data_IF_633629647302
#
_entry.id   IF_633629647302
#
_cell.length_a   1.000
_cell.length_b   1.000
_cell.length_c   1.000
_cell.angle_alpha   90.00
_cell.angle_beta   90.00
_cell.angle_gamma   90.00
#
_symmetry.space_group_name_H-M   'P 1'
#
loop_
_entity.id
_entity.type
_entity.pdbx_description
1 polymer ?
#
# COMPACT_ATOMS: atom_id res chain seq x y z
N UNK A 1 57.47 -8.08 -43.23
CA UNK A 1 56.38 -7.88 -43.27
C UNK A 1 56.61 -6.12 -43.59
N UNK A 2 55.72 -5.91 -44.80
CA UNK A 2 55.68 -4.16 -44.90
C UNK A 2 54.60 -3.30 -43.89
N UNK A 3 55.03 -2.55 -44.08
CA UNK A 3 53.77 -1.86 -42.60
C UNK A 3 52.66 -1.29 -43.76
N UNK A 4 51.52 -1.44 -43.58
CA UNK A 4 49.95 -0.93 -44.51
C UNK A 4 50.16 0.33 -44.52
N UNK A 5 49.99 0.66 -45.42
CA UNK A 5 49.58 2.49 -45.79
C UNK A 5 48.59 3.14 -44.70
N UNK A 6 48.96 3.88 -44.20
CA UNK A 6 48.51 4.89 -42.94
C UNK A 6 47.29 5.60 -44.08
N UNK A 7 45.92 6.18 -42.73
CA UNK A 7 44.75 6.90 -43.52
C UNK A 7 45.18 8.26 -43.81
N UNK A 8 46.54 8.74 -44.05
CA UNK A 8 46.91 10.00 -44.70
C UNK A 8 47.00 9.23 -46.28
N UNK A 9 47.91 8.03 -46.94
CA UNK A 9 47.82 7.28 -47.81
C UNK A 9 46.59 6.87 -48.40
N UNK A 10 45.48 6.95 -48.19
CA UNK A 10 44.18 6.88 -48.40
C UNK A 10 43.43 7.74 -49.70
N UNK A 11 42.81 7.13 -50.71
CA UNK A 11 42.57 8.19 -51.50
C UNK A 11 41.20 9.16 -50.95
N UNK A 12 41.27 9.95 -50.93
CA UNK A 12 40.06 10.85 -50.43
C UNK A 12 38.94 10.92 -51.91
N UNK A 13 38.09 9.92 -51.65
CA UNK A 13 37.10 9.83 -52.23
C UNK A 13 36.11 10.89 -52.19
N UNK A 14 35.76 12.03 -52.99
CA UNK A 14 34.79 12.96 -53.12
C UNK A 14 33.59 12.96 -52.72
N UNK A 15 33.28 11.69 -52.43
CA UNK A 15 31.67 11.14 -51.94
C UNK A 15 31.43 11.98 -50.92
N UNK A 16 29.97 12.39 -50.67
CA UNK A 16 29.39 13.39 -49.24
C UNK A 16 29.12 12.11 -48.54
N UNK A 17 29.84 12.90 -47.36
CA UNK A 17 29.69 11.70 -46.16
C UNK A 17 28.12 11.59 -45.89
N UNK A 18 27.29 10.00 -45.72
CA UNK A 18 25.96 9.93 -45.56
C UNK A 18 26.08 10.79 -43.45
N UNK A 19 24.67 11.29 -44.00
CA UNK A 19 24.32 11.36 -43.05
C UNK A 19 23.83 10.62 -41.90
N UNK A 20 23.80 10.74 -40.40
CA UNK A 20 23.16 9.96 -39.43
C UNK A 20 21.84 9.83 -39.57
N UNK A 21 21.45 8.56 -38.79
CA UNK A 21 19.87 8.19 -39.37
C UNK A 21 19.23 8.75 -38.79
N UNK A 22 18.47 9.95 -39.20
CA UNK A 22 17.57 10.32 -37.82
C UNK A 22 17.11 10.03 -36.76
N UNK A 23 17.57 10.19 -35.83
CA UNK A 23 17.25 9.21 -34.69
C UNK A 23 15.40 10.18 -34.26
N UNK A 24 14.59 8.76 -33.90
CA UNK A 24 13.42 8.85 -33.68
C UNK A 24 12.99 8.31 -32.19
N UNK A 25 11.96 8.54 -31.48
CA UNK A 25 12.14 8.58 -30.01
C UNK A 25 10.92 6.99 -30.10
N UNK A 26 11.38 6.39 -30.05
CA UNK A 26 10.44 5.03 -29.41
C UNK A 26 9.62 5.45 -28.52
N UNK A 27 8.53 4.63 -28.67
CA UNK A 27 7.41 4.41 -27.85
C UNK A 27 7.54 3.48 -26.88
N UNK A 28 7.53 4.40 -25.72
CA UNK A 28 7.67 3.54 -24.16
C UNK A 28 6.74 2.32 -23.81
N UNK A 29 7.10 1.20 -23.40
CA UNK A 29 5.65 0.66 -22.63
C UNK A 29 5.00 1.32 -21.90
N UNK A 30 3.59 0.84 -22.71
CA UNK A 30 2.78 1.01 -21.81
C UNK A 30 2.50 0.91 -20.47
N UNK A 31 2.50 2.04 -19.43
CA UNK A 31 1.56 1.80 -18.19
C UNK A 31 0.63 0.63 -17.69
N UNK A 32 0.64 -0.24 -16.61
CA UNK A 32 0.05 -0.96 -16.08
C UNK A 32 -1.39 -0.26 -16.11
N UNK A 33 -1.18 0.70 -15.35
CA UNK A 33 -2.35 1.29 -14.20
C UNK A 33 -2.58 2.78 -14.76
N UNK A 34 -3.38 3.14 -15.27
CA UNK A 34 -3.96 4.99 -15.52
C UNK A 34 -3.52 5.46 -13.92
N UNK A 35 -2.94 6.58 -13.92
CA UNK A 35 -2.97 7.68 -12.60
C UNK A 35 -4.82 7.69 -12.21
N UNK A 36 -5.51 7.62 -10.98
CA UNK A 36 -6.95 7.70 -10.81
C UNK A 36 -6.64 9.13 -10.39
N UNK A 37 -8.19 9.87 -10.80
CA UNK A 37 -8.30 11.17 -10.42
C UNK A 37 -9.04 11.15 -9.10
N UNK A 38 -9.07 12.43 -8.02
CA UNK A 38 -8.93 12.09 -6.58
C UNK A 38 -10.50 11.64 -6.27
N UNK A 39 -11.40 12.29 -7.14
CA UNK A 39 -12.62 11.74 -6.72
C UNK A 39 -12.66 10.66 -7.07
N UNK A 40 -12.05 9.74 -7.88
CA UNK A 40 -12.15 8.43 -8.44
C UNK A 40 -12.46 6.53 -7.34
N UNK A 41 -13.39 6.15 -7.57
CA UNK A 41 -13.38 5.15 -6.51
C UNK A 41 -12.33 4.34 -7.16
N UNK A 42 -11.68 4.07 -5.60
CA UNK A 42 -10.40 2.88 -5.61
C UNK A 42 -11.55 1.06 -6.00
N UNK A 43 -10.87 0.56 -6.93
CA UNK A 43 -11.32 -0.42 -7.31
C UNK A 43 -10.49 -1.18 -6.30
N UNK A 44 -11.04 -1.84 -5.70
CA UNK A 44 -10.59 -3.04 -4.05
C UNK A 44 -10.44 -4.92 -4.63
N UNK A 45 -9.53 -5.04 -4.64
CA UNK A 45 -9.31 -6.96 -4.72
C UNK A 45 -10.36 -7.16 -3.92
N UNK A 46 -11.10 -8.36 -4.27
CA UNK A 46 -11.58 -9.52 -3.31
C UNK A 46 -10.67 -9.59 -2.43
N UNK A 47 -12.14 -9.28 -1.30
CA UNK A 47 -11.49 -9.45 0.44
C UNK A 47 -10.66 -8.28 0.55
N UNK A 48 -10.41 -7.19 0.35
CA UNK A 48 -9.94 -6.06 0.88
C UNK A 48 -11.31 -4.73 1.16
N UNK A 49 -10.75 -4.44 2.19
CA UNK A 49 -11.56 -3.34 2.29
C UNK A 49 -11.25 -1.98 2.35
N UNK A 50 -11.48 -0.84 2.13
CA UNK A 50 -10.90 0.58 2.30
C UNK A 50 -10.68 1.23 3.28
N UNK A 51 -9.79 1.71 3.92
CA UNK A 51 -9.27 2.02 5.20
C UNK A 51 -10.37 3.26 5.15
N UNK A 52 -11.30 3.99 3.84
CA UNK A 52 -11.51 5.28 3.95
C UNK A 52 -12.77 5.08 5.52
N UNK A 53 -12.57 5.95 6.13
CA UNK A 53 -13.98 5.72 7.10
C UNK A 53 -13.85 5.14 8.22
N UNK A 54 -12.38 4.51 8.30
CA UNK A 54 -12.23 2.61 9.48
C UNK A 54 -11.47 4.13 10.88
N UNK A 55 -11.92 4.22 12.14
CA UNK A 55 -11.44 4.70 12.93
C UNK A 55 -9.80 3.59 13.27
N UNK A 56 -8.97 4.22 13.39
CA UNK A 56 -7.90 3.51 13.66
C UNK A 56 -7.43 3.82 15.26
N UNK A 57 -7.02 2.74 15.95
CA UNK A 57 -6.99 2.74 17.13
C UNK A 57 -5.57 2.35 18.12
N UNK A 58 -4.66 2.86 17.99
CA UNK A 58 -3.40 3.06 18.85
C UNK A 58 -3.18 1.80 19.74
N UNK A 59 -2.16 0.82 19.51
CA UNK A 59 -2.08 -0.75 20.51
C UNK A 59 -1.20 -0.03 21.30
N UNK A 60 -0.67 1.45 21.85
CA UNK A 60 -0.01 1.81 22.40
C UNK A 60 -0.98 2.63 23.86
N UNK A 61 -1.20 3.29 23.00
CA UNK A 61 -2.23 4.68 24.09
C UNK A 61 -3.71 4.27 24.06
N UNK A 62 -4.00 3.27 23.23
CA UNK A 62 -5.89 2.88 23.00
C UNK A 62 -6.70 4.23 22.70
N UNK A 63 -5.95 5.14 22.12
CA UNK A 63 -6.76 6.50 21.89
C UNK A 63 -6.55 6.42 20.04
N UNK A 64 -7.72 7.20 19.48
CA UNK A 64 -8.08 6.65 18.25
C UNK A 64 -7.22 7.90 17.49
N UNK A 65 -7.39 7.95 15.69
CA UNK A 65 -6.65 9.14 14.86
C UNK A 65 -5.62 8.46 14.69
N UNK A 66 -4.36 7.75 15.14
CA UNK A 66 -3.03 7.45 14.94
C UNK A 66 -2.76 5.60 14.96
N UNK A 67 -1.57 5.37 14.46
CA UNK A 67 -1.25 3.52 14.75
C UNK A 67 -0.13 4.14 15.62
N UNK A 68 0.19 3.00 16.76
CA UNK A 68 1.44 3.07 17.27
C UNK A 68 2.61 3.39 16.77
N UNK A 69 2.89 3.34 14.97
CA UNK A 69 4.07 3.97 14.82
C UNK A 69 4.13 5.78 15.15
N UNK A 70 2.73 6.32 14.56
CA UNK A 70 2.54 7.73 15.12
C UNK A 70 2.25 8.58 16.80
N UNK A 71 2.71 7.54 17.25
CA UNK A 71 2.08 7.44 18.56
C UNK A 71 3.40 8.53 19.39
N UNK A 72 2.92 9.68 19.86
CA UNK A 72 3.81 10.98 20.77
C UNK A 72 3.81 9.99 22.32
N UNK A 73 3.42 9.23 22.53
CA UNK A 73 3.35 8.71 23.85
C UNK A 73 4.44 7.54 23.74
N UNK A 74 4.97 7.12 22.59
CA UNK A 74 5.88 6.30 22.19
C UNK A 74 7.58 6.20 23.01
N UNK A 75 7.88 7.81 22.76
CA UNK A 75 9.26 8.23 23.37
C UNK A 75 9.83 8.29 24.44
N UNK A 76 8.56 7.49 25.32
CA UNK A 76 8.87 7.64 26.95
C UNK A 76 8.57 5.77 27.88
N UNK A 77 8.49 5.44 26.94
CA UNK A 77 8.94 3.60 27.42
C UNK A 77 10.13 2.59 26.88
N UNK A 78 10.83 3.53 26.47
CA UNK A 78 11.96 2.81 26.17
C UNK A 78 12.89 2.38 27.16
N UNK A 79 12.63 2.14 28.18
CA UNK A 79 13.04 1.82 29.47
C UNK A 79 12.95 0.21 29.90
N UNK A 80 12.63 -0.70 29.11
CA UNK A 80 12.14 -2.09 29.29
C UNK A 80 12.34 -2.60 27.85
N UNK A 81 13.18 -3.76 27.70
CA UNK A 81 13.93 -4.70 27.22
C UNK A 81 12.82 -5.02 26.31
N UNK A 82 12.99 -5.23 24.94
CA UNK A 82 12.32 -5.84 23.85
C UNK A 82 11.68 -7.38 24.80
N UNK A 83 10.75 -7.84 25.12
CA UNK A 83 10.01 -9.10 25.03
C UNK A 83 10.21 -9.71 23.86
N UNK A 84 11.08 -10.39 23.37
CA UNK A 84 10.81 -11.23 21.96
C UNK A 84 9.70 -11.89 21.90
N UNK A 85 8.96 -11.96 21.03
CA UNK A 85 7.57 -12.47 20.69
C UNK A 85 7.78 -13.22 19.90
N UNK A 86 8.12 -14.80 20.22
CA UNK A 86 8.68 -15.48 19.54
C UNK A 86 7.62 -15.44 18.11
N UNK A 87 8.59 -16.45 16.91
CA UNK A 87 7.92 -16.36 15.70
C UNK A 87 7.03 -17.72 15.68
N UNK A 88 5.38 -17.70 16.03
CA UNK A 88 4.58 -18.63 15.98
C UNK A 88 3.93 -18.61 14.68
N UNK A 89 4.68 -19.76 13.74
CA UNK A 89 3.36 -19.83 12.69
C UNK A 89 2.17 -19.94 13.04
N UNK A 90 1.25 -19.43 12.54
CA UNK A 90 -0.16 -19.30 12.44
C UNK A 90 -0.63 -20.35 12.20
N UNK A 91 -0.21 -22.01 11.94
CA UNK A 91 -1.44 -22.89 11.58
C UNK A 91 -2.99 -23.12 11.82
N UNK A 92 -3.78 -22.12 10.59
CA UNK A 92 -4.53 -22.43 10.88
C UNK A 92 -5.58 -24.18 11.22
N UNK A 93 -6.19 -24.18 12.32
CA UNK A 93 -6.91 -25.64 12.42
C UNK A 93 -8.61 -25.28 12.32
N UNK A 94 -9.22 -25.65 11.20
CA UNK A 94 -10.60 -25.60 10.90
C UNK A 94 -10.82 -26.51 11.86
N UNK A 95 -11.27 -26.41 13.19
CA UNK A 95 -12.43 -27.31 13.71
C UNK A 95 -13.72 -26.43 14.31
N UNK A 96 -14.84 -26.93 13.47
CA UNK A 96 -16.27 -26.40 14.22
C UNK A 96 -16.25 -26.74 15.52
N UNK A 97 -17.37 -25.97 16.22
CA UNK A 97 -17.83 -26.29 17.35
C UNK A 97 -18.74 -25.44 17.60
N UNK A 98 -19.87 -25.70 17.93
CA UNK A 98 -21.14 -24.63 18.40
C UNK A 98 -20.56 -24.58 19.65
N UNK A 99 -21.14 -23.27 20.44
CA UNK A 99 -21.81 -22.58 21.57
C UNK A 99 -21.03 -21.24 21.74
N UNK A 100 -21.89 -20.73 22.49
CA UNK A 100 -22.49 -19.49 23.15
C UNK A 100 -22.67 -18.60 22.62
N UNK A 101 -23.33 -17.55 22.40
CA UNK A 101 -23.56 -16.32 21.95
C UNK A 101 -23.08 -15.04 22.33
N UNK A 102 -22.57 -14.19 21.07
CA UNK A 102 -22.05 -12.99 21.75
C UNK A 102 -23.13 -11.79 21.35
N UNK A 103 -23.60 -11.91 22.22
CA UNK A 103 -24.80 -10.40 22.76
C UNK A 103 -23.54 -9.05 21.97
N UNK A 104 -24.47 -8.39 20.83
CA UNK A 104 -24.00 -7.25 19.87
C UNK A 104 -24.30 -6.37 20.50
N UNK A 105 -23.16 -4.97 20.52
CA UNK A 105 -23.20 -3.88 21.00
C UNK A 105 -24.20 -2.73 20.68
N UNK A 106 -25.65 -3.42 19.61
CA UNK A 106 -26.47 -2.24 19.06
C UNK A 106 -27.42 -1.95 20.31
N UNK A 107 -27.01 -2.78 21.27
CA UNK A 107 -28.77 -2.37 22.30
C UNK A 107 -28.85 -1.09 23.44
N UNK A 108 -28.33 -0.29 23.03
CA UNK A 108 -28.37 1.03 24.20
C UNK A 108 -29.06 2.22 22.74
N UNK A 109 -30.04 2.63 22.39
CA UNK A 109 -30.46 3.35 21.22
C UNK A 109 -32.03 2.88 21.38
N UNK A 110 -32.81 2.40 22.13
CA UNK A 110 -34.14 2.15 22.59
C UNK A 110 -34.52 2.27 24.19
N UNK A 111 -34.44 2.90 24.93
CA UNK A 111 -35.36 3.31 26.21
C UNK A 111 -36.03 4.92 25.82
N UNK A 112 -36.55 5.25 24.24
CA UNK A 112 -37.68 6.71 24.79
C UNK A 112 -38.72 6.68 23.99
N UNK A 113 -39.77 6.51 24.32
CA UNK A 113 -40.93 6.56 24.21
C UNK A 113 -42.06 5.77 24.50
N UNK A 114 -42.81 5.97 25.99
CA UNK A 114 -44.28 5.34 26.10
C UNK A 114 -44.81 5.42 27.34
N UNK A 115 -45.07 6.47 27.64
CA UNK A 115 -45.54 7.05 29.54
C UNK A 115 -46.66 8.05 29.36
N UNK A 116 -47.48 7.17 28.19
CA UNK A 116 -48.85 7.71 28.32
C UNK A 116 -49.75 6.53 28.72
N UNK A 117 -49.80 6.18 30.17
CA UNK A 117 -50.89 4.87 30.76
C UNK A 117 -52.12 5.75 31.00
N UNK A 118 -53.14 5.59 30.17
CA UNK A 118 -54.97 5.57 30.66
C UNK A 118 -54.33 5.82 32.42
N UNK A 119 -55.65 6.68 32.76
CA UNK A 119 -56.53 6.86 33.43
C UNK A 119 -57.79 7.95 32.75
#
# INVERSE_FOLDING_TARGET
MQPINGPYDWEKTGIELVLPPIERKMPGRPKKNRRMAKDEPKILKPGHLSRKGLLMTCTQCGQHDHNKWSCTKSKQQDAQPPKQKGKYSIKRSTTSDKSKGKQTFYDHLATARDLKRTV
#
